data_IF_355543747131
#
_entry.id   IF_355543747131
#
_cell.length_a   1.000
_cell.length_b   1.000
_cell.length_c   1.000
_cell.angle_alpha   90.00
_cell.angle_beta   90.00
_cell.angle_gamma   90.00
#
_symmetry.space_group_name_H-M   'P 1'
#
loop_
_entity.id
_entity.type
_entity.pdbx_description
1 polymer ?
#
# COMPACT_ATOMS: atom_id res chain seq x y z
N UNK A 1 -55.21 4.60 49.69
CA UNK A 1 -54.54 3.99 48.40
C UNK A 1 -55.68 3.88 47.65
N UNK A 2 -56.04 5.35 46.91
CA UNK A 2 -56.60 5.23 45.46
C UNK A 2 -55.89 5.32 43.96
N UNK A 3 -55.94 4.19 42.91
CA UNK A 3 -55.28 4.57 41.96
C UNK A 3 -55.67 5.73 40.84
N UNK A 4 -54.84 6.81 40.80
CA UNK A 4 -55.15 7.58 40.00
C UNK A 4 -55.32 6.96 38.45
N UNK A 5 -56.53 6.58 38.23
CA UNK A 5 -57.08 6.62 37.05
C UNK A 5 -56.75 7.15 36.34
N UNK A 6 -55.36 7.65 35.60
CA UNK A 6 -55.59 8.65 34.38
C UNK A 6 -56.17 8.45 33.47
N UNK A 7 -57.38 9.45 33.08
CA UNK A 7 -58.29 8.92 32.28
C UNK A 7 -57.21 9.49 30.66
N UNK A 8 -56.94 8.77 30.48
CA UNK A 8 -56.38 8.53 28.67
C UNK A 8 -57.49 8.55 27.77
N UNK A 9 -58.33 9.33 27.47
CA UNK A 9 -58.86 10.09 26.98
C UNK A 9 -58.45 10.44 25.36
N UNK A 10 -57.85 9.65 24.35
CA UNK A 10 -57.55 10.59 23.01
C UNK A 10 -56.18 11.19 22.95
N UNK A 11 -55.95 11.66 23.79
CA UNK A 11 -54.40 11.58 24.18
C UNK A 11 -53.65 10.82 23.38
N UNK A 12 -53.45 9.13 23.72
CA UNK A 12 -53.01 7.94 23.11
C UNK A 12 -52.86 7.63 21.57
N UNK A 13 -54.36 7.96 21.09
CA UNK A 13 -54.23 8.26 19.67
C UNK A 13 -53.74 9.39 19.13
N UNK A 14 -53.55 10.67 19.65
CA UNK A 14 -52.63 11.63 19.04
C UNK A 14 -51.42 11.32 19.14
N UNK A 15 -51.05 11.44 20.26
CA UNK A 15 -49.71 11.06 20.66
C UNK A 15 -49.07 9.51 19.47
N UNK A 16 -50.14 8.53 19.47
CA UNK A 16 -49.82 7.78 18.41
C UNK A 16 -49.31 8.24 16.74
N UNK A 17 -50.45 8.88 16.49
CA UNK A 17 -50.33 9.73 15.05
C UNK A 17 -48.98 10.82 15.21
N UNK A 18 -48.77 10.76 15.91
CA UNK A 18 -47.35 11.98 15.68
C UNK A 18 -45.78 11.20 15.86
N UNK A 19 -45.73 10.52 16.60
CA UNK A 19 -44.83 9.44 17.53
C UNK A 19 -44.63 8.03 16.10
N UNK A 20 -45.54 7.66 15.32
CA UNK A 20 -45.46 6.69 13.86
C UNK A 20 -44.74 7.51 12.73
N UNK A 21 -45.20 9.05 12.16
CA UNK A 21 -44.67 9.07 11.20
C UNK A 21 -43.66 9.60 11.60
N UNK A 22 -42.87 9.99 12.64
CA UNK A 22 -41.72 10.65 13.61
C UNK A 22 -40.47 9.55 13.13
N UNK A 23 -41.15 8.39 13.80
CA UNK A 23 -40.53 6.95 14.00
C UNK A 23 -40.15 6.62 12.26
N UNK A 24 -41.08 6.78 11.64
CA UNK A 24 -40.71 5.96 10.30
C UNK A 24 -40.47 7.01 9.37
N UNK A 25 -39.86 8.40 9.69
CA UNK A 25 -38.87 9.21 9.00
C UNK A 25 -37.83 9.13 9.57
N UNK A 26 -37.34 8.76 11.41
CA UNK A 26 -36.06 8.81 11.71
C UNK A 26 -35.58 7.00 11.15
N UNK A 27 -36.22 6.29 10.89
CA UNK A 27 -35.87 5.30 10.47
C UNK A 27 -35.77 4.72 8.98
N UNK A 28 -36.09 5.77 8.12
CA UNK A 28 -35.93 6.41 6.67
C UNK A 28 -34.44 6.71 6.39
N UNK A 29 -34.38 7.84 7.94
CA UNK A 29 -33.08 8.79 7.86
C UNK A 29 -31.67 7.56 7.87
N UNK A 30 -31.89 6.83 9.30
CA UNK A 30 -30.57 6.18 9.96
C UNK A 30 -30.49 4.97 8.09
N UNK A 31 -31.86 3.83 7.65
CA UNK A 31 -31.44 3.70 6.65
C UNK A 31 -30.69 4.33 5.01
N UNK A 32 -31.03 5.33 4.86
CA UNK A 32 -30.54 6.48 3.88
C UNK A 32 -28.68 6.94 4.51
N UNK A 33 -28.69 7.06 5.85
CA UNK A 33 -27.60 7.55 6.20
C UNK A 33 -26.11 6.38 6.28
N UNK A 34 -27.31 5.31 6.86
CA UNK A 34 -26.30 4.11 7.03
C UNK A 34 -25.97 3.30 5.32
N UNK A 35 -26.79 3.68 4.54
CA UNK A 35 -26.47 3.17 3.07
C UNK A 35 -25.44 4.29 2.10
N UNK A 36 -25.43 5.31 2.46
CA UNK A 36 -24.66 6.49 2.29
C UNK A 36 -23.22 6.05 2.77
N UNK A 37 -22.71 5.69 3.96
CA UNK A 37 -21.51 5.05 4.94
C UNK A 37 -21.11 4.12 4.55
N UNK A 38 -21.98 3.01 4.36
CA UNK A 38 -21.37 1.87 3.49
C UNK A 38 -21.27 1.94 1.87
N UNK A 39 -21.86 2.78 1.17
CA UNK A 39 -21.13 2.85 -0.29
C UNK A 39 -19.88 3.63 -0.05
N UNK A 40 -19.62 4.39 1.25
CA UNK A 40 -18.36 5.07 1.34
C UNK A 40 -17.61 3.97 2.04
N UNK A 41 -17.75 3.11 2.22
CA UNK A 41 -16.62 1.81 2.90
C UNK A 41 -16.33 0.96 2.12
N UNK A 42 -17.26 0.90 0.83
CA UNK A 42 -17.38 -0.13 -0.34
C UNK A 42 -15.76 0.53 -1.42
N UNK A 43 -15.92 1.91 -1.40
CA UNK A 43 -15.54 2.47 -2.24
C UNK A 43 -13.92 2.13 -1.75
N UNK A 44 -13.92 2.92 -0.83
CA UNK A 44 -12.82 2.61 0.12
C UNK A 44 -12.04 1.35 -0.18
N UNK A 45 -12.48 0.54 0.36
CA UNK A 45 -12.18 -1.27 -0.20
C UNK A 45 -11.79 -0.82 -1.86
N UNK A 46 -12.97 -1.01 -2.68
CA UNK A 46 -12.72 -1.08 -3.58
C UNK A 46 -11.34 0.00 -4.38
N UNK A 47 -10.82 1.06 -4.08
CA UNK A 47 -9.81 1.59 -4.31
C UNK A 47 -8.62 1.08 -3.86
N UNK A 48 -8.53 0.34 -2.81
CA UNK A 48 -7.43 0.08 -1.81
C UNK A 48 -7.00 -1.15 -2.54
N UNK A 49 -8.28 -2.10 -3.18
CA UNK A 49 -7.88 -3.32 -3.81
C UNK A 49 -7.20 -3.20 -4.87
N UNK A 50 -7.47 -2.48 -5.94
CA UNK A 50 -7.26 -1.73 -6.98
C UNK A 50 -5.78 -1.56 -6.93
N UNK A 51 -5.39 -0.09 -5.51
CA UNK A 51 -4.41 0.17 -6.17
C UNK A 51 -3.04 -0.72 -5.66
N UNK A 52 -3.40 -1.63 -4.40
CA UNK A 52 -2.96 -2.69 -4.21
C UNK A 52 -2.48 -3.42 -5.66
N UNK A 53 -3.64 -4.01 -6.48
CA UNK A 53 -3.44 -4.67 -7.29
C UNK A 53 -2.09 -3.88 -8.46
N UNK A 54 -2.43 -2.68 -8.27
CA UNK A 54 -1.29 -2.02 -9.47
C UNK A 54 -0.35 -2.16 -8.99
N UNK A 55 0.10 -1.92 -7.41
CA UNK A 55 1.22 -2.08 -6.79
C UNK A 55 2.11 -3.44 -7.11
N UNK A 56 1.32 -4.68 -7.23
CA UNK A 56 1.49 -5.80 -7.75
C UNK A 56 2.04 -6.35 -9.22
N UNK A 57 1.87 -5.16 -10.15
CA UNK A 57 1.99 -5.13 -11.39
C UNK A 57 1.11 -5.32 -11.58
N UNK A 58 -0.50 -5.45 -11.70
CA UNK A 58 -1.55 -5.56 -12.37
C UNK A 58 -1.29 -4.47 -13.94
N UNK A 59 -1.83 -4.73 -14.81
CA UNK A 59 -1.95 -3.82 -15.74
C UNK A 59 -3.18 -2.75 -15.43
N UNK A 60 -2.97 -1.16 -15.49
CA UNK A 60 -3.99 -0.02 -15.03
C UNK A 60 -5.32 -0.46 -15.60
N UNK A 61 -5.17 -0.68 -17.06
CA UNK A 61 -6.33 -0.82 -18.28
C UNK A 61 -7.37 -1.65 -17.79
N UNK A 62 -6.59 -2.74 -17.66
CA UNK A 62 -7.44 -3.93 -16.47
C UNK A 62 -8.45 -4.00 -15.46
N UNK A 63 -7.75 -2.89 -14.22
CA UNK A 63 -8.06 -2.61 -13.56
C UNK A 63 -9.43 -1.56 -13.57
N UNK A 64 -9.21 -1.03 -14.61
CA UNK A 64 -9.99 0.29 -15.01
C UNK A 64 -11.43 0.09 -15.83
N UNK A 65 -11.43 -0.93 -16.56
CA UNK A 65 -12.47 -1.98 -16.89
C UNK A 65 -12.94 -2.72 -16.39
N UNK A 66 -12.83 -2.72 -15.28
CA UNK A 66 -13.29 -4.07 -14.10
C UNK A 66 -14.72 -3.69 -13.40
N UNK A 67 -15.12 -2.83 -13.94
CA UNK A 67 -16.64 -2.64 -13.23
C UNK A 67 -18.23 -1.65 -13.91
N UNK A 68 -19.10 -2.65 -14.29
CA UNK A 68 -20.36 -1.44 -14.43
C UNK A 68 -20.81 -1.44 -13.22
N UNK A 69 -20.90 0.54 -13.53
CA UNK A 69 -22.05 1.12 -12.59
C UNK A 69 -20.72 1.74 -11.31
N UNK A 70 -20.07 1.58 -11.26
CA UNK A 70 -18.44 2.20 -10.73
C UNK A 70 -17.50 3.19 -10.89
N UNK A 71 -17.21 4.16 -10.81
CA UNK A 71 -16.13 5.22 -11.65
C UNK A 71 -15.12 4.63 -10.74
N UNK A 72 -14.00 4.60 -12.08
CA UNK A 72 -12.83 3.70 -11.31
C UNK A 72 -11.29 5.05 -11.81
N UNK A 73 -10.87 5.78 -11.82
CA UNK A 73 -9.97 6.38 -12.34
C UNK A 73 -8.66 6.03 -11.96
N UNK A 74 -7.76 5.69 -12.32
CA UNK A 74 -6.52 4.97 -11.88
C UNK A 74 -5.46 5.88 -12.37
N UNK A 75 -4.45 6.58 -11.39
CA UNK A 75 -3.15 7.14 -12.00
C UNK A 75 -2.16 6.88 -11.74
N UNK A 76 -1.28 7.06 -12.51
CA UNK A 76 0.36 6.51 -11.91
C UNK A 76 0.99 7.91 -12.23
N UNK A 77 1.81 8.69 -11.52
CA UNK A 77 2.93 9.68 -11.33
C UNK A 77 4.33 9.07 -10.70
N UNK A 78 5.16 9.95 -11.22
CA UNK A 78 6.73 9.81 -10.75
C UNK A 78 6.71 9.90 -8.73
N UNK A 79 7.24 9.49 -7.77
CA UNK A 79 7.37 9.60 -6.76
C UNK A 79 8.72 10.59 -6.38
N UNK A 80 8.16 11.63 -6.89
CA UNK A 80 9.69 12.62 -6.32
C UNK A 80 9.42 13.28 -5.04
N UNK A 81 10.95 13.85 -4.50
CA UNK A 81 10.86 14.68 -2.87
C UNK A 81 10.51 13.33 -1.88
N UNK A 82 10.28 11.79 -1.77
CA UNK A 82 10.35 11.46 -0.22
C UNK A 82 11.82 11.89 -0.39
N UNK A 83 12.82 12.03 -0.41
CA UNK A 83 14.43 12.12 0.14
C UNK A 83 14.50 13.12 0.12
N UNK A 84 15.49 13.93 1.12
CA UNK A 84 15.83 15.51 0.94
C UNK A 84 16.28 15.57 -0.14
N UNK A 85 16.46 16.92 -0.48
CA UNK A 85 17.39 17.67 -2.02
C UNK A 85 18.94 16.59 -1.69
N UNK A 86 19.24 16.60 -1.01
CA UNK A 86 20.82 15.91 -0.92
C UNK A 86 21.09 14.73 -1.16
N UNK A 87 19.82 13.78 -1.32
CA UNK A 87 20.16 12.28 -1.77
C UNK A 87 18.55 12.20 -2.90
N UNK A 88 18.16 12.88 -3.11
CA UNK A 88 17.01 12.76 -4.30
C UNK A 88 17.94 11.98 -5.39
N UNK A 89 18.88 12.44 -5.81
CA UNK A 89 19.87 11.98 -6.77
C UNK A 89 20.46 10.35 -6.34
N UNK A 90 20.55 10.00 -5.12
CA UNK A 90 20.71 8.67 -4.86
C UNK A 90 19.33 8.16 -5.26
N UNK A 91 18.23 8.62 -4.56
CA UNK A 91 17.16 8.05 -4.70
C UNK A 91 16.64 7.54 -6.18
N UNK A 92 16.99 8.27 -7.20
CA UNK A 92 16.70 7.74 -8.59
C UNK A 92 17.55 7.35 -9.15
N UNK A 93 19.26 7.14 -8.52
CA UNK A 93 19.52 6.62 -8.98
C UNK A 93 19.23 4.94 -8.47
N UNK A 94 18.82 4.69 -7.37
CA UNK A 94 18.81 3.31 -6.54
C UNK A 94 17.25 2.84 -7.56
N UNK A 95 16.15 3.21 -7.92
CA UNK A 95 14.95 3.08 -7.89
C UNK A 95 14.68 3.57 -9.29
N UNK A 96 15.35 4.18 -9.56
CA UNK A 96 15.45 4.60 -11.11
C UNK A 96 13.73 5.65 -11.53
N UNK A 97 13.36 5.08 -12.76
CA UNK A 97 12.13 5.38 -12.90
C UNK A 97 10.75 4.33 -12.17
N UNK A 98 11.23 3.85 -11.84
CA UNK A 98 10.61 2.35 -10.93
C UNK A 98 9.78 3.02 -9.67
N UNK A 99 10.30 4.25 -8.97
CA UNK A 99 9.07 4.56 -7.57
C UNK A 99 8.30 5.62 -8.33
N UNK A 100 6.99 5.59 -7.91
CA UNK A 100 5.47 5.56 -8.69
C UNK A 100 4.67 6.22 -7.24
N UNK A 101 4.09 6.79 -7.64
CA UNK A 101 3.16 7.31 -6.64
C UNK A 101 2.27 6.96 -7.10
N UNK A 102 0.97 5.51 -7.18
CA UNK A 102 0.17 4.99 -8.23
C UNK A 102 -1.31 5.44 -7.15
N UNK A 103 -2.23 5.91 -7.86
CA UNK A 103 -3.60 6.79 -7.16
C UNK A 103 -4.67 6.14 -7.78
N UNK A 104 -5.58 5.45 -7.24
CA UNK A 104 -7.41 5.02 -7.60
C UNK A 104 -7.94 5.75 -6.92
N UNK A 105 -9.10 6.55 -7.69
CA UNK A 105 -10.24 7.13 -7.37
C UNK A 105 -11.53 6.02 -8.00
N UNK A 106 -12.01 5.59 -6.96
CA UNK A 106 -13.26 4.91 -6.84
C UNK A 106 -14.53 5.78 -6.59
N UNK A 107 -15.28 5.73 -7.19
CA UNK A 107 -16.78 6.85 -7.38
C UNK A 107 -18.10 6.02 -7.67
N UNK A 108 -19.22 6.15 -6.90
CA UNK A 108 -20.41 5.75 -7.41
C UNK A 108 -21.50 6.93 -6.68
N UNK A 109 -22.46 7.31 -7.84
CA UNK A 109 -22.95 8.11 -7.79
C UNK A 109 -24.59 7.32 -7.12
N UNK A 110 -25.47 8.15 -6.14
CA UNK A 110 -26.58 7.34 -5.28
C UNK A 110 -27.63 8.28 -5.86
N UNK A 111 -28.95 8.24 -5.91
CA UNK A 111 -29.73 8.74 -5.83
C UNK A 111 -30.60 9.35 -4.60
N UNK A 112 -29.85 10.59 -4.22
CA UNK A 112 -30.44 10.97 -2.60
C UNK A 112 -31.48 12.26 -3.19
N UNK A 113 -31.83 12.54 -3.91
CA UNK A 113 -33.18 13.50 -4.04
C UNK A 113 -33.48 14.00 -5.56
N UNK A 114 -33.09 15.35 -5.69
CA UNK A 114 -33.79 16.00 -7.21
C UNK A 114 -32.30 15.27 -8.12
N UNK A 115 -30.57 15.53 -7.14
CA UNK A 115 -29.81 15.55 -7.52
C UNK A 115 -28.89 14.23 -6.97
N UNK A 116 -28.33 13.63 -7.53
CA UNK A 116 -27.21 12.25 -7.43
C UNK A 116 -26.41 13.00 -6.50
N UNK A 117 -26.36 12.23 -5.60
CA UNK A 117 -25.22 12.35 -4.09
C UNK A 117 -24.10 11.43 -4.88
N UNK A 118 -22.57 12.55 -5.15
CA UNK A 118 -21.31 11.22 -5.60
C UNK A 118 -20.95 11.03 -4.56
N UNK A 119 -20.51 9.45 -4.27
CA UNK A 119 -19.33 9.49 -3.08
C UNK A 119 -17.81 9.32 -3.90
N UNK A 120 -17.00 9.56 -3.96
CA UNK A 120 -15.67 9.40 -4.20
C UNK A 120 -14.89 8.98 -2.82
N UNK A 121 -13.90 8.27 -2.87
CA UNK A 121 -12.58 7.72 -2.15
C UNK A 121 -11.24 7.70 -3.02
N UNK A 122 -10.13 8.48 -2.63
CA UNK A 122 -8.47 8.28 -3.24
C UNK A 122 -7.93 7.47 -2.46
N UNK A 123 -7.53 6.83 -3.04
CA UNK A 123 -5.82 5.80 -1.98
C UNK A 123 -4.52 5.75 -2.98
N UNK A 124 -3.70 6.66 -1.97
CA UNK A 124 -2.11 6.68 -2.57
C UNK A 124 -1.48 5.38 -2.19
N UNK A 125 -0.56 4.57 -3.28
CA UNK A 125 0.19 3.90 -3.09
C UNK A 125 1.94 4.10 -3.55
N UNK A 126 2.97 4.44 -2.63
CA UNK A 126 3.88 4.13 -3.52
C UNK A 126 4.24 2.36 -3.99
N UNK A 127 4.95 3.08 -5.37
CA UNK A 127 4.94 1.61 -6.23
C UNK A 127 6.49 1.41 -6.52
N UNK A 128 7.07 0.30 -6.37
CA UNK A 128 8.28 0.19 -6.27
C UNK A 128 9.19 0.74 -5.33
N UNK A 129 8.64 0.91 -4.35
CA UNK A 129 9.23 1.20 -3.10
C UNK A 129 10.40 -0.20 -2.35
N UNK A 130 10.83 -0.98 -3.30
CA UNK A 130 11.15 -2.30 -3.07
C UNK A 130 10.60 -3.51 -3.00
N UNK A 131 9.55 -3.34 -3.54
CA UNK A 131 8.61 -4.86 -3.62
C UNK A 131 9.46 -5.58 -5.19
N UNK A 132 9.67 -6.96 -5.23
CA UNK A 132 9.73 -7.59 -6.53
C UNK A 132 8.85 -8.66 -6.47
N UNK A 133 8.11 -9.17 -7.66
CA UNK A 133 7.43 -9.75 -7.75
C UNK A 133 8.06 -11.37 -7.87
N UNK A 134 9.31 -11.71 -7.85
CA UNK A 134 9.82 -12.65 -7.50
C UNK A 134 11.68 -12.60 -7.86
N UNK A 135 12.22 -13.46 -7.17
CA UNK A 135 13.65 -13.66 -7.49
C UNK A 135 14.42 -13.23 -8.81
N UNK A 136 13.93 -13.52 -10.03
CA UNK A 136 14.54 -12.55 -11.54
C UNK A 136 13.78 -11.08 -11.50
N UNK A 137 13.08 -10.48 -11.26
CA UNK A 137 12.73 -9.36 -10.95
C UNK A 137 13.83 -8.88 -9.99
N UNK A 138 13.77 -9.02 -8.47
CA UNK A 138 14.47 -8.48 -7.45
C UNK A 138 16.31 -8.79 -7.91
N UNK A 139 16.45 -9.38 -9.11
CA UNK A 139 18.04 -9.54 -9.77
C UNK A 139 18.15 -8.47 -10.97
N UNK A 140 16.90 -8.20 -11.87
CA UNK A 140 17.27 -7.36 -12.67
C UNK A 140 16.95 -5.83 -11.85
N UNK A 141 16.16 -5.78 -10.66
CA UNK A 141 16.47 -4.66 -10.27
C UNK A 141 17.77 -3.92 -9.47
N UNK A 142 18.27 -5.16 -8.77
CA UNK A 142 19.80 -4.93 -7.89
C UNK A 142 20.31 -4.30 -9.76
N UNK A 143 20.57 -5.28 -10.36
CA UNK A 143 21.58 -5.40 -11.25
C UNK A 143 21.13 -3.85 -12.16
N UNK A 144 20.07 -3.40 -12.05
CA UNK A 144 20.03 -1.94 -12.65
C UNK A 144 20.81 -0.75 -12.20
N UNK A 145 20.33 -0.90 -10.92
CA UNK A 145 21.21 -0.29 -9.23
C UNK A 145 22.56 -0.38 -9.41
N UNK A 146 23.59 -1.13 -10.53
CA UNK A 146 24.69 -0.95 -10.48
C UNK A 146 25.60 -0.11 -10.15
N UNK A 147 25.25 1.35 -10.19
CA UNK A 147 26.48 2.37 -9.98
C UNK A 147 26.32 2.58 -8.26
N UNK A 148 24.99 3.13 -7.73
CA UNK A 148 25.30 2.88 -6.62
C UNK A 148 25.70 1.59 -5.77
N UNK A 149 25.26 0.34 -6.06
CA UNK A 149 25.56 -0.71 -5.43
C UNK A 149 27.39 -0.71 -5.59
N UNK A 150 28.11 -0.36 -6.49
CA UNK A 150 29.45 -0.20 -6.32
C UNK A 150 29.86 0.96 -5.55
N UNK A 151 29.70 1.84 -5.97
CA UNK A 151 29.91 2.97 -4.79
C UNK A 151 29.83 2.47 -3.54
N UNK A 152 28.65 2.32 -2.73
CA UNK A 152 28.36 1.21 -1.24
C UNK A 152 29.55 0.05 -0.89
N UNK A 153 30.15 -0.79 -2.06
CA UNK A 153 30.97 -1.59 -2.06
C UNK A 153 32.31 -0.55 -1.89
N UNK A 154 33.16 0.32 -2.90
CA UNK A 154 33.97 0.87 -2.14
C UNK A 154 33.93 1.66 -1.12
N UNK A 155 33.01 1.61 -0.68
CA UNK A 155 32.82 3.00 0.55
C UNK A 155 33.16 1.90 1.54
N UNK A 156 32.35 0.68 1.61
CA UNK A 156 32.25 -0.42 2.93
C UNK A 156 33.43 -0.92 3.02
N UNK A 157 34.19 -1.43 1.87
CA UNK A 157 35.44 -1.89 1.45
C UNK A 157 36.71 -1.26 2.01
N UNK A 158 37.00 0.44 1.64
CA UNK A 158 37.68 1.35 2.40
C UNK A 158 37.38 1.26 3.54
N UNK A 159 36.52 1.67 4.25
CA UNK A 159 36.05 1.52 5.73
C UNK A 159 36.46 0.31 6.54
N UNK A 160 36.32 -1.04 5.96
CA UNK A 160 36.34 -2.54 6.86
C UNK A 160 38.40 -2.28 6.37
N UNK A 161 38.69 -2.10 5.58
CA UNK A 161 40.20 -1.85 5.37
C UNK A 161 40.86 -0.90 6.34
N UNK A 162 40.47 -0.22 6.79
CA UNK A 162 40.74 0.90 7.90
C UNK A 162 40.95 0.61 9.17
N UNK A 163 39.74 -0.21 9.76
CA UNK A 163 39.42 -0.94 10.51
C UNK A 163 39.96 -2.36 10.54
N UNK A 164 40.55 -3.11 10.00
CA UNK A 164 41.34 -3.96 9.48
C UNK A 164 42.82 -3.37 10.07
N UNK A 165 43.25 -2.32 10.11
CA UNK A 165 44.51 -2.19 10.78
C UNK A 165 44.72 -1.67 12.50
N UNK A 166 43.29 -1.58 12.56
CA UNK A 166 43.40 -1.14 14.34
C UNK A 166 43.04 -2.39 14.52
N UNK A 167 42.57 -3.25 14.04
CA UNK A 167 42.00 -4.53 14.84
C UNK A 167 42.98 -5.70 14.77
N UNK A 168 43.83 -5.56 13.99
CA UNK A 168 45.38 -6.61 13.67
C UNK A 168 46.35 -5.84 14.30
N UNK A 169 46.30 -4.68 14.91
CA UNK A 169 46.97 -4.21 16.43
C UNK A 169 46.52 -4.61 17.40
N UNK A 170 45.40 -4.35 18.18
CA UNK A 170 44.86 -5.02 19.09
C UNK A 170 44.52 -6.30 19.03
N UNK A 171 44.34 -7.35 18.35
CA UNK A 171 43.85 -8.34 18.68
C UNK A 171 44.82 -9.57 17.86
N UNK A 172 46.21 -8.97 16.96
CA UNK A 172 47.08 -9.60 16.81
C UNK A 172 47.96 -10.51 17.87
N UNK A 173 48.46 -10.03 19.02
CA UNK A 173 48.77 -10.65 20.35
C UNK A 173 48.18 -11.66 20.38
N UNK A 174 46.56 -11.84 20.28
CA UNK A 174 45.87 -13.07 20.97
C UNK A 174 45.63 -13.81 19.98
N UNK A 175 46.33 -14.09 18.75
CA UNK A 175 46.64 -14.96 17.19
C UNK A 175 44.87 -14.78 16.79
N UNK A 176 44.40 -13.89 16.97
CA UNK A 176 42.85 -13.99 16.26
C UNK A 176 42.70 -13.63 14.84
N UNK A 177 42.04 -14.18 13.72
CA UNK A 177 42.14 -14.13 12.27
C UNK A 177 41.81 -12.77 11.95
N UNK A 178 42.03 -12.27 11.05
CA UNK A 178 42.27 -10.88 10.47
C UNK A 178 40.63 -10.58 10.10
N UNK A 179 40.15 -9.52 9.88
CA UNK A 179 38.53 -9.40 9.54
C UNK A 179 38.60 -9.36 8.03
N UNK A 180 37.92 -10.56 7.70
CA UNK A 180 37.49 -10.88 6.56
C UNK A 180 36.65 -10.05 5.73
N UNK A 181 37.28 -9.61 4.46
CA UNK A 181 36.53 -9.10 3.21
C UNK A 181 35.42 -9.74 2.87
N UNK A 182 35.28 -10.70 2.57
CA UNK A 182 35.03 -11.82 2.15
C UNK A 182 33.81 -12.36 2.73
N UNK A 183 32.64 -11.40 2.73
CA UNK A 183 31.23 -11.71 3.86
C UNK A 183 30.81 -12.75 2.97
N UNK A 184 30.50 -12.67 1.47
CA UNK A 184 29.60 -13.54 0.26
C UNK A 184 30.08 -14.73 0.79
N UNK A 185 30.82 -15.13 0.95
CA UNK A 185 31.80 -17.02 1.10
C UNK A 185 31.28 -17.53 1.89
N UNK A 186 30.56 -16.80 3.51
CA UNK A 186 29.92 -16.92 4.08
C UNK A 186 28.23 -17.54 4.07
N UNK A 187 28.10 -16.88 3.01
CA UNK A 187 26.19 -17.78 3.05
C UNK A 187 26.35 -18.41 1.68
N UNK A 188 27.73 -18.61 1.18
CA UNK A 188 27.23 -19.93 0.08
C UNK A 188 26.55 -20.61 -0.08
N UNK A 189 26.52 -21.69 1.13
CA UNK A 189 25.99 -23.00 1.54
C UNK A 189 24.24 -22.64 2.02
N UNK A 190 24.01 -21.39 1.97
CA UNK A 190 22.88 -21.04 3.00
C UNK A 190 21.88 -20.89 1.28
N UNK A 191 22.24 -20.19 0.13
CA UNK A 191 21.56 -20.13 -0.62
C UNK A 191 21.17 -21.83 -1.47
N UNK A 192 19.16 -21.26 -1.04
CA UNK A 192 18.72 -22.85 -1.50
C UNK A 192 19.14 -23.19 -3.35
N UNK A 193 19.71 -23.94 -3.90
CA UNK A 193 19.96 -24.15 -5.11
C UNK A 193 18.88 -24.05 -5.89
N UNK A 194 17.79 -24.69 -5.36
CA UNK A 194 16.75 -24.51 -6.00
C UNK A 194 15.82 -22.73 -6.03
N UNK A 195 16.21 -22.17 -5.79
CA UNK A 195 15.80 -20.72 -5.51
C UNK A 195 17.29 -20.01 -6.86
N UNK A 196 18.12 -20.35 -7.16
CA UNK A 196 18.75 -19.51 -8.07
C UNK A 196 18.31 -20.21 -9.48
N UNK A 197 17.00 -19.97 -9.52
CA UNK A 197 16.41 -20.09 -11.36
C UNK A 197 16.73 -21.27 -11.85
N UNK A 198 15.83 -22.16 -11.86
CA UNK A 198 15.35 -23.12 -13.02
C UNK A 198 15.25 -22.29 -14.66
N UNK A 199 15.88 -22.40 -15.29
CA UNK A 199 16.10 -21.40 -16.82
C UNK A 199 15.11 -22.21 -17.33
N UNK A 200 14.04 -21.59 -17.63
CA UNK A 200 12.72 -21.68 -18.45
C UNK A 200 12.56 -23.04 -18.83
N UNK A 201 11.53 -23.65 -18.17
CA UNK A 201 10.80 -24.68 -18.98
C UNK A 201 9.07 -23.83 -19.24
N UNK A 202 9.53 -23.92 -20.47
CA UNK A 202 8.27 -23.30 -21.38
C UNK A 202 6.91 -24.07 -21.33
N UNK A 203 6.47 -24.37 -21.04
CA UNK A 203 4.95 -24.83 -20.93
C UNK A 203 4.40 -25.15 -22.45
N UNK A 204 4.49 -26.49 -22.46
CA UNK A 204 4.30 -26.96 -23.86
C UNK A 204 2.65 -26.74 -23.82
#
# INVERSE_FOLDING_TARGET
MSPLASRQRGQAVVEALLMLPLLAVLAWAVARIGGLQFSAQEMAQVSRKAVMAAALGQPLEDLAAMKTGTTLAVGARPLAGVAPPRVSALQDAWFGAGLRLLSVEAGVARQAGPEPLRVTRQTHVAGGAGHASGDADAQRRIAQAREPWRRAEADSLAQARRLDRLIDRLDGPWRRPRLSLDWLSAWKDVVPADRLGARGEQRK
#
